data_IF_743940306946
#
_entry.id   IF_743940306946
#
_cell.length_a   1.000
_cell.length_b   1.000
_cell.length_c   1.000
_cell.angle_alpha   90.00
_cell.angle_beta   90.00
_cell.angle_gamma   90.00
#
_symmetry.space_group_name_H-M   'P 1'
#
loop_
_entity.id
_entity.type
_entity.pdbx_description
1 polymer ?
#
# COMPACT_ATOMS: atom_id res chain seq x y z
N UNK A 1 22.85 -41.81 -28.78
CA UNK A 1 23.00 -40.52 -27.89
C UNK A 1 22.62 -40.80 -26.86
N UNK A 2 23.37 -40.73 -25.99
CA UNK A 2 23.15 -41.13 -23.97
C UNK A 2 22.33 -40.27 -23.91
N UNK A 3 20.80 -39.89 -23.25
CA UNK A 3 20.25 -39.33 -22.80
C UNK A 3 20.72 -39.03 -21.13
N UNK A 4 20.96 -37.77 -20.66
CA UNK A 4 21.71 -37.23 -19.31
C UNK A 4 20.64 -38.16 -18.43
N UNK A 5 19.64 -39.08 -18.76
CA UNK A 5 18.26 -39.26 -17.51
C UNK A 5 18.95 -40.72 -17.25
N UNK A 6 19.78 -41.10 -18.13
CA UNK A 6 20.40 -42.67 -18.13
C UNK A 6 21.25 -42.96 -17.48
N UNK A 7 21.71 -41.56 -17.12
CA UNK A 7 23.25 -41.28 -16.34
C UNK A 7 23.05 -40.99 -14.82
N UNK A 8 22.26 -40.34 -14.59
CA UNK A 8 21.57 -40.18 -13.49
C UNK A 8 20.87 -41.00 -12.65
N UNK A 9 20.36 -41.98 -13.62
CA UNK A 9 20.07 -43.33 -12.91
C UNK A 9 17.85 -42.94 -12.76
N UNK A 10 17.88 -43.83 -12.88
CA UNK A 10 15.65 -43.90 -12.94
C UNK A 10 15.24 -43.30 -11.79
N UNK A 11 14.61 -42.64 -11.84
CA UNK A 11 13.59 -41.92 -10.63
C UNK A 11 13.31 -42.33 -9.61
N UNK A 12 13.86 -42.70 -8.90
CA UNK A 12 13.93 -43.87 -7.30
C UNK A 12 12.94 -43.40 -6.45
N UNK A 13 12.83 -44.23 -5.52
CA UNK A 13 11.86 -43.98 -4.15
C UNK A 13 12.11 -42.76 -3.55
N UNK A 14 13.82 -42.65 -3.19
CA UNK A 14 14.50 -41.23 -2.71
C UNK A 14 13.85 -40.18 -3.38
N UNK A 15 13.65 -40.29 -4.69
CA UNK A 15 13.76 -38.54 -5.60
C UNK A 15 11.93 -38.32 -5.40
N UNK A 16 11.18 -39.44 -5.59
CA UNK A 16 9.96 -39.53 -4.99
C UNK A 16 9.39 -38.53 -3.98
N UNK A 17 9.84 -39.48 -2.67
CA UNK A 17 9.86 -38.86 -1.56
C UNK A 17 10.06 -37.42 -1.07
N UNK A 18 11.35 -37.29 -2.09
CA UNK A 18 11.87 -35.86 -1.89
C UNK A 18 10.86 -34.99 -2.25
N UNK A 19 10.82 -35.09 -3.28
CA UNK A 19 9.53 -34.27 -4.30
C UNK A 19 8.29 -34.12 -3.49
N UNK A 20 7.99 -35.22 -2.96
CA UNK A 20 6.70 -34.87 -2.04
C UNK A 20 6.86 -33.93 -0.48
N UNK A 21 8.06 -34.14 -0.15
CA UNK A 21 8.24 -33.74 0.79
C UNK A 21 8.63 -31.81 0.99
N UNK A 22 9.28 -31.62 -0.95
CA UNK A 22 9.09 -30.08 -0.88
C UNK A 22 7.70 -29.61 -1.33
N UNK A 23 6.75 -30.50 -2.15
CA UNK A 23 5.49 -29.78 -2.49
C UNK A 23 4.45 -30.34 -1.09
N UNK A 24 4.54 -30.58 -0.08
CA UNK A 24 4.25 -30.59 1.33
C UNK A 24 4.85 -29.37 1.91
N UNK A 25 6.07 -28.84 1.81
CA UNK A 25 6.46 -27.76 2.53
C UNK A 25 5.74 -26.45 1.65
N UNK A 26 5.71 -26.95 0.09
CA UNK A 26 5.86 -25.31 -0.48
C UNK A 26 3.69 -24.97 -0.42
N UNK A 27 3.12 -26.03 0.00
CA UNK A 27 1.60 -25.90 -0.10
C UNK A 27 1.39 -24.73 1.18
N UNK A 28 1.51 -25.11 2.19
CA UNK A 28 1.81 -24.37 3.11
C UNK A 28 1.82 -22.89 3.27
N UNK A 29 3.08 -22.86 2.79
CA UNK A 29 3.79 -21.45 2.07
C UNK A 29 3.27 -20.74 0.82
N UNK A 30 2.55 -21.57 -0.15
CA UNK A 30 1.36 -20.41 -0.87
C UNK A 30 0.17 -20.25 -0.24
N UNK A 31 0.01 -21.07 0.70
CA UNK A 31 -1.38 -20.82 1.62
C UNK A 31 -1.63 -19.45 2.16
N UNK A 32 -0.22 -19.32 3.15
CA UNK A 32 -0.13 -18.17 4.21
C UNK A 32 0.17 -16.88 3.11
N UNK A 33 0.53 -16.92 2.14
CA UNK A 33 0.77 -15.55 1.08
C UNK A 33 0.16 -15.30 0.57
N UNK A 34 -0.74 -15.90 0.04
CA UNK A 34 -2.73 -15.68 -0.63
C UNK A 34 -3.05 -15.18 0.82
N UNK A 35 -2.70 -15.46 1.74
CA UNK A 35 -3.98 -14.77 2.73
C UNK A 35 -3.65 -13.68 3.09
N UNK A 36 -2.53 -12.94 3.01
CA UNK A 36 -1.79 -11.76 3.64
C UNK A 36 -2.81 -10.83 3.04
N UNK A 37 -3.52 -10.65 1.70
CA UNK A 37 -4.15 -9.61 1.49
C UNK A 37 -5.58 -9.27 1.61
N UNK A 38 -6.08 -10.10 2.02
CA UNK A 38 -7.45 -11.09 2.52
C UNK A 38 -7.70 -10.17 4.11
N UNK A 39 -6.77 -10.52 4.81
CA UNK A 39 -6.41 -10.02 6.11
C UNK A 39 -5.93 -8.70 6.58
N UNK A 40 -5.64 -7.26 5.45
CA UNK A 40 -5.66 -6.40 5.63
C UNK A 40 -6.76 -5.56 5.80
N UNK A 41 -7.26 -5.08 6.76
CA UNK A 41 -8.47 -4.32 6.84
C UNK A 41 -8.68 -3.44 5.77
N UNK A 42 -9.87 -3.01 5.57
CA UNK A 42 -10.14 -2.09 4.48
C UNK A 42 -10.08 -0.04 5.37
N UNK A 43 -9.19 0.30 5.88
CA UNK A 43 -8.96 1.31 6.87
C UNK A 43 -9.64 2.77 5.65
N UNK A 44 -9.87 3.91 6.42
CA UNK A 44 -10.62 4.88 6.07
C UNK A 44 -8.93 5.35 5.36
N UNK A 45 -9.44 5.88 4.11
CA UNK A 45 -7.86 6.69 3.64
C UNK A 45 -8.25 7.54 2.87
N UNK A 46 -7.49 8.74 2.78
CA UNK A 46 -7.65 10.18 2.02
C UNK A 46 -6.01 10.39 1.50
N UNK A 47 -6.15 11.56 0.67
CA UNK A 47 -4.78 12.35 -0.01
C UNK A 47 -4.33 12.93 0.95
N UNK A 48 -3.19 12.45 1.14
CA UNK A 48 -1.93 12.94 2.25
C UNK A 48 -1.51 15.00 1.85
N UNK A 49 -1.25 15.52 2.73
CA UNK A 49 -0.97 16.12 2.79
C UNK A 49 0.10 16.89 1.50
N UNK A 50 0.62 17.45 0.72
CA UNK A 50 1.72 17.85 0.28
C UNK A 50 3.03 18.05 1.18
N UNK A 51 4.06 17.79 0.98
CA UNK A 51 5.03 17.96 2.07
C UNK A 51 5.78 19.15 2.16
N UNK A 52 4.98 20.43 1.47
CA UNK A 52 5.80 21.82 1.68
C UNK A 52 4.67 22.10 3.10
N UNK A 53 5.69 23.12 3.73
CA UNK A 53 5.81 23.63 4.76
C UNK A 53 4.45 24.90 4.82
N UNK A 54 3.56 24.62 4.42
CA UNK A 54 2.63 25.90 4.40
C UNK A 54 1.62 24.80 4.40
N UNK A 55 1.77 23.77 4.45
CA UNK A 55 0.58 22.83 5.21
C UNK A 55 0.88 22.17 6.34
N UNK A 56 2.07 22.42 7.04
CA UNK A 56 2.69 22.07 8.33
C UNK A 56 1.55 22.84 9.63
N UNK A 57 0.92 23.64 9.71
CA UNK A 57 0.31 24.41 10.53
C UNK A 57 -1.11 23.96 10.28
N UNK A 58 -1.82 23.10 9.97
CA UNK A 58 -3.32 22.64 9.58
C UNK A 58 -3.55 21.60 10.34
N UNK A 59 -4.57 21.28 11.08
CA UNK A 59 -5.28 19.50 11.67
C UNK A 59 -5.36 18.85 10.62
N UNK A 60 -4.90 17.78 10.44
CA UNK A 60 -5.62 16.29 9.67
C UNK A 60 -6.93 16.91 8.87
N UNK A 61 -8.00 17.27 10.37
CA UNK A 61 -9.67 17.36 9.92
C UNK A 61 -9.61 18.13 8.99
N UNK A 62 -9.56 19.28 9.50
CA UNK A 62 -9.26 20.43 9.10
C UNK A 62 -9.46 20.23 7.08
N UNK A 63 -7.76 20.12 7.02
CA UNK A 63 -7.11 19.30 5.24
C UNK A 63 -8.51 18.54 4.95
N UNK A 64 -8.70 17.31 5.42
CA UNK A 64 -9.52 16.64 4.65
C UNK A 64 -11.02 17.30 4.50
N UNK A 65 -11.19 18.57 5.35
CA UNK A 65 -12.74 18.87 4.98
C UNK A 65 -12.40 20.24 3.73
N UNK A 66 -10.83 20.69 3.82
CA UNK A 66 -10.80 21.71 2.57
C UNK A 66 -10.52 21.30 1.28
N UNK A 67 -9.66 20.11 1.31
CA UNK A 67 -8.92 19.16 0.24
C UNK A 67 -9.66 18.15 -0.04
N UNK A 68 -10.65 17.54 -0.27
CA UNK A 68 -11.37 16.28 -0.13
C UNK A 68 -12.87 17.01 -0.99
N UNK A 69 -13.54 16.48 -2.05
CA UNK A 69 -14.28 16.88 -2.50
C UNK A 69 -15.36 15.62 -1.97
N UNK A 70 -16.67 15.88 -1.40
CA UNK A 70 -17.82 15.33 -1.32
C UNK A 70 -18.65 14.65 -2.55
N UNK A 71 -18.35 13.40 -2.17
CA UNK A 71 -19.45 12.50 -2.94
C UNK A 71 -21.14 13.03 -2.38
N UNK A 72 -21.73 12.52 -4.20
CA UNK A 72 -23.11 12.85 -3.63
C UNK A 72 -23.78 12.09 -2.52
N UNK A 73 -23.22 11.18 -2.29
CA UNK A 73 -23.60 9.98 -0.97
C UNK A 73 -23.20 11.07 -0.07
N UNK A 74 -22.68 11.87 0.20
CA UNK A 74 -22.11 12.66 1.87
C UNK A 74 -21.04 12.18 2.03
N UNK A 75 -20.06 11.16 1.38
CA UNK A 75 -18.82 10.55 1.91
C UNK A 75 -17.74 11.25 1.42
N UNK A 76 -17.02 11.20 1.80
CA UNK A 76 -15.49 12.31 1.12
C UNK A 76 -14.71 11.13 -0.29
N UNK A 77 -14.34 11.65 -0.90
CA UNK A 77 -13.70 11.09 -1.86
C UNK A 77 -12.11 10.68 -1.63
N UNK A 78 -12.06 9.25 -1.73
CA UNK A 78 -10.86 8.61 -1.58
C UNK A 78 -9.78 8.36 -2.49
N UNK A 79 -9.53 8.47 -3.51
CA UNK A 79 -8.62 8.94 -4.59
C UNK A 79 -8.68 10.02 -5.27
N UNK A 80 -9.51 11.15 -4.73
CA UNK A 80 -9.26 12.56 -5.53
C UNK A 80 -9.48 13.73 -4.92
N UNK A 81 -8.52 14.57 -5.22
CA UNK A 81 -8.58 16.00 -3.78
C UNK A 81 -8.69 17.13 -5.40
N UNK A 82 -8.86 18.62 -4.15
CA UNK A 82 -9.30 19.77 -5.11
C UNK A 82 -8.02 19.87 -5.31
N UNK A 83 -7.66 20.45 -6.82
CA UNK A 83 -6.22 20.87 -7.36
C UNK A 83 -5.62 22.00 -6.31
N UNK A 84 -4.73 21.76 -5.23
CA UNK A 84 -3.87 22.74 -4.04
C UNK A 84 -3.10 23.29 -4.85
N UNK A 85 -3.02 24.93 -5.08
CA UNK A 85 -1.74 25.29 -5.15
C UNK A 85 -1.08 26.19 -4.39
N UNK A 86 0.16 26.47 -4.02
CA UNK A 86 0.80 27.24 -3.10
C UNK A 86 1.41 28.25 -3.93
N UNK A 87 0.76 29.37 -3.80
CA UNK A 87 1.70 30.78 -4.27
C UNK A 87 2.02 31.57 -3.06
N UNK A 88 3.23 31.88 -2.67
CA UNK A 88 3.88 32.75 -2.15
C UNK A 88 3.22 32.29 -0.30
N UNK A 89 3.05 30.88 -0.20
CA UNK A 89 2.65 30.70 1.20
C UNK A 89 1.06 30.86 1.56
N UNK A 90 0.42 31.70 0.57
CA UNK A 90 -1.23 31.46 0.39
C UNK A 90 -1.78 30.10 -0.30
N UNK A 91 -2.27 29.40 0.57
CA UNK A 91 -2.72 28.13 0.14
C UNK A 91 -4.19 28.52 -0.48
N UNK A 92 -4.53 28.13 -2.02
CA UNK A 92 -5.69 27.92 -2.89
C UNK A 92 -5.76 26.60 -3.09
N UNK A 93 -7.43 26.72 -2.80
CA UNK A 93 -7.85 25.11 -3.31
C UNK A 93 -8.94 25.95 -4.51
N UNK A 94 -8.59 25.24 -5.65
CA UNK A 94 -9.63 25.36 -6.55
C UNK A 94 -10.82 24.36 -6.63
N UNK A 95 -11.86 24.76 -6.33
CA UNK A 95 -12.88 23.63 -5.85
C UNK A 95 -13.51 23.05 -7.25
N UNK A 96 -12.90 23.68 -8.45
CA UNK A 96 -13.36 23.24 -9.86
C UNK A 96 -12.74 22.13 -10.60
N UNK A 97 -11.28 21.90 -9.89
CA UNK A 97 -10.66 21.23 -10.70
C UNK A 97 -10.19 20.10 -9.30
N UNK A 98 -10.63 18.47 -9.95
CA UNK A 98 -10.27 17.81 -9.20
C UNK A 98 -8.51 17.02 -9.65
N UNK A 99 -7.78 16.42 -8.75
CA UNK A 99 -6.79 15.61 -9.44
C UNK A 99 -6.78 14.56 -8.05
N UNK A 100 -5.80 13.85 -9.15
CA UNK A 100 -5.29 12.09 -8.13
C UNK A 100 -4.43 11.99 -6.95
N UNK A 101 -5.16 11.73 -6.14
CA UNK A 101 -3.25 11.84 -4.83
C UNK A 101 -2.53 11.69 -5.40
N UNK A 102 -1.52 12.35 -4.63
CA UNK A 102 0.50 11.99 -5.11
C UNK A 102 0.77 10.22 -3.79
N UNK A 103 -0.10 11.09 -2.35
CA UNK A 103 -0.07 10.08 -1.62
C UNK A 103 -0.94 9.83 -0.85
N UNK A 104 -1.41 8.51 0.05
CA UNK A 104 -2.27 8.83 0.95
C UNK A 104 -2.23 8.63 2.46
N UNK A 105 -2.90 9.15 3.32
CA UNK A 105 -3.49 8.97 4.80
C UNK A 105 -4.26 8.53 5.03
N UNK A 106 -4.07 7.77 6.25
CA UNK A 106 -4.96 6.66 7.08
C UNK A 106 -5.82 6.81 8.31
N UNK A 107 -6.85 6.48 8.33
CA UNK A 107 -7.68 6.52 9.77
C UNK A 107 -6.87 5.52 10.73
N UNK A 108 -5.91 6.07 12.03
CA UNK A 108 -5.45 5.35 13.39
C UNK A 108 -6.31 5.26 14.35
N UNK A 109 -8.00 5.53 14.36
CA UNK A 109 -8.63 5.91 15.13
C UNK A 109 -9.00 4.33 15.87
N UNK A 110 -8.94 3.09 14.38
CA UNK A 110 -9.39 1.79 14.89
C UNK A 110 -8.22 1.09 15.12
N UNK A 111 -7.26 1.01 14.19
CA UNK A 111 -5.94 0.42 14.54
C UNK A 111 -4.93 1.18 14.48
N UNK A 112 -4.00 1.09 14.82
CA UNK A 112 -2.70 2.14 15.74
C UNK A 112 -1.66 1.62 14.31
N UNK A 113 -1.63 0.09 14.00
CA UNK A 113 -0.58 -0.16 13.11
C UNK A 113 -1.47 -1.12 12.22
N UNK A 114 -1.12 -1.34 10.77
CA UNK A 114 -1.65 -2.10 9.90
C UNK A 114 -0.58 -2.14 9.03
N UNK A 115 -0.48 -3.61 8.28
CA UNK A 115 0.21 -3.46 6.98
C UNK A 115 0.18 -2.60 6.32
N UNK A 116 -0.77 -2.36 6.03
CA UNK A 116 -0.66 -1.05 4.69
C UNK A 116 -0.13 0.40 5.61
N UNK A 117 0.17 0.54 6.86
CA UNK A 117 0.53 1.74 7.22
C UNK A 117 1.68 1.29 7.42
N UNK A 118 1.90 0.07 8.01
CA UNK A 118 3.29 -0.57 8.18
C UNK A 118 4.27 -0.07 6.79
N UNK A 119 3.83 -0.53 5.61
CA UNK A 119 4.90 -0.95 4.56
C UNK A 119 4.82 0.29 3.98
N UNK A 120 3.87 1.44 4.02
CA UNK A 120 4.12 3.08 4.06
C UNK A 120 5.19 3.83 4.65
N UNK A 121 4.98 3.19 6.02
CA UNK A 121 6.36 3.77 6.82
C UNK A 121 7.59 3.30 6.58
N UNK A 122 8.24 1.77 6.26
CA UNK A 122 9.14 1.35 5.69
C UNK A 122 9.60 2.17 4.46
N UNK A 123 8.49 2.27 3.30
CA UNK A 123 9.20 2.51 2.02
C UNK A 123 9.29 4.31 2.33
N UNK A 124 8.85 5.25 3.14
CA UNK A 124 8.96 6.56 3.65
C UNK A 124 10.73 6.33 4.09
N UNK A 125 11.10 5.42 4.84
CA UNK A 125 12.36 5.33 6.08
C UNK A 125 12.92 4.78 5.14
N UNK A 126 12.94 3.72 3.86
CA UNK A 126 13.76 3.77 2.83
C UNK A 126 14.64 5.07 1.73
N UNK A 127 13.22 5.52 1.17
CA UNK A 127 13.35 6.81 0.64
C UNK A 127 14.00 7.82 1.02
N UNK A 128 14.08 8.03 2.85
CA UNK A 128 15.05 8.79 3.69
C UNK A 128 16.63 8.41 3.52
N UNK A 129 16.64 7.45 3.85
CA UNK A 129 18.35 6.22 4.00
C UNK A 129 18.99 6.24 2.49
N UNK A 130 18.21 6.73 1.54
CA UNK A 130 18.78 6.27 0.01
C UNK A 130 19.02 7.95 -0.33
N UNK A 131 18.52 9.04 0.76
CA UNK A 131 19.17 10.22 0.28
C UNK A 131 20.05 10.72 0.75
#
# INVERSE_FOLDING_TARGET
MVDIVDILGKFGTYHALTVFLVVLRAFPTAWTNMLTPMIAPDMGHWCARPPDAAWANLSADEWKSLAIPVAEDGSFAKCEMFLVSVDNGTLTVDRNVTTECTGWEYDTSVYESTIVNAVRNASLELKFVLK
#
